data_IF_917273602974
#
_entry.id   IF_917273602974
#
_cell.length_a   1.000
_cell.length_b   1.000
_cell.length_c   1.000
_cell.angle_alpha   90.00
_cell.angle_beta   90.00
_cell.angle_gamma   90.00
#
_symmetry.space_group_name_H-M   'P 1'
#
loop_
_entity.id
_entity.type
_entity.pdbx_description
1 polymer ?
#
# COMPACT_ATOMS: atom_id res chain seq x y z
N UNK A 1 16.23 -7.26 11.43
CA UNK A 1 14.97 -7.07 10.52
C UNK A 1 14.39 -7.87 9.70
N UNK A 2 13.17 -8.08 10.51
CA UNK A 2 12.58 -9.59 9.58
C UNK A 2 11.56 -9.11 8.93
N UNK A 3 10.79 -9.36 7.75
CA UNK A 3 9.80 -9.60 7.53
C UNK A 3 8.95 -10.68 6.91
N UNK A 4 7.45 -9.85 7.53
CA UNK A 4 6.20 -11.13 7.90
C UNK A 4 5.43 -10.64 7.39
N UNK A 5 4.39 -11.47 7.05
CA UNK A 5 3.11 -11.05 6.31
C UNK A 5 2.08 -9.98 7.58
N UNK A 6 1.40 -9.18 7.17
CA UNK A 6 0.51 -8.54 7.71
C UNK A 6 -0.61 -9.74 8.43
N UNK A 7 -1.23 -9.20 10.05
CA UNK A 7 -2.25 -10.20 10.01
C UNK A 7 -3.15 -9.29 10.43
N UNK A 8 -4.41 -9.99 11.33
CA UNK A 8 -5.62 -9.08 11.63
C UNK A 8 -4.95 -8.47 12.54
N UNK A 9 -3.89 -9.48 13.58
CA UNK A 9 -3.47 -8.40 14.81
C UNK A 9 -2.46 -7.26 14.54
N UNK A 10 -2.25 -6.63 13.42
CA UNK A 10 -1.64 -5.89 12.97
C UNK A 10 -2.61 -4.52 12.55
N UNK A 11 -3.65 -4.25 13.05
CA UNK A 11 -4.51 -3.55 12.75
C UNK A 11 -4.22 -2.05 12.65
N UNK A 12 -3.64 -2.52 13.98
CA UNK A 12 -3.51 -0.90 14.86
C UNK A 12 -2.39 -0.53 14.22
N UNK A 13 -1.49 -1.01 13.71
CA UNK A 13 0.33 -0.52 13.09
C UNK A 13 -0.98 -0.10 11.67
N UNK A 14 -1.66 -0.76 10.60
CA UNK A 14 -2.12 -0.35 9.44
C UNK A 14 -2.19 0.86 9.58
N UNK A 15 -3.15 1.17 10.45
CA UNK A 15 -3.95 2.30 10.76
C UNK A 15 -3.22 3.61 10.82
N UNK A 16 -2.28 3.55 11.91
CA UNK A 16 -1.08 4.25 12.31
C UNK A 16 -0.39 4.86 11.45
N UNK A 17 0.67 3.82 10.81
CA UNK A 17 0.69 3.93 9.45
C UNK A 17 0.78 4.64 8.27
N UNK A 18 -0.82 4.37 7.81
CA UNK A 18 -2.01 5.38 6.76
C UNK A 18 -1.81 6.33 7.40
N UNK A 19 -2.60 6.73 8.76
CA UNK A 19 -2.95 8.57 9.03
C UNK A 19 -0.97 9.04 9.16
N UNK A 20 -0.14 8.60 9.39
CA UNK A 20 1.00 9.31 9.25
C UNK A 20 1.80 9.08 7.70
N UNK A 21 1.29 8.71 7.35
CA UNK A 21 1.87 8.80 5.46
C UNK A 21 0.80 9.64 5.16
N UNK A 22 -0.34 10.05 5.22
CA UNK A 22 -1.44 10.72 4.88
C UNK A 22 -1.01 12.46 5.54
N UNK A 23 -0.23 12.29 7.21
CA UNK A 23 -0.22 13.28 7.84
C UNK A 23 1.26 13.74 7.18
N UNK A 24 2.03 13.27 6.78
CA UNK A 24 3.40 13.66 6.15
C UNK A 24 3.33 14.25 4.92
N UNK A 25 2.24 13.65 4.09
CA UNK A 25 1.92 14.30 2.88
C UNK A 25 1.33 15.48 3.12
N UNK A 26 0.78 16.17 4.25
CA UNK A 26 0.50 17.22 4.45
C UNK A 26 -1.05 17.68 3.79
N UNK A 27 -1.62 16.28 4.63
CA UNK A 27 -3.45 16.23 4.50
C UNK A 27 -3.68 16.55 5.86
N UNK A 28 -4.74 17.76 5.80
CA UNK A 28 -5.93 18.16 6.62
C UNK A 28 -5.92 17.48 7.68
N UNK A 29 -5.90 17.60 8.93
CA UNK A 29 -5.77 17.04 10.57
C UNK A 29 -8.06 16.09 10.39
N UNK A 30 -8.58 17.38 10.27
CA UNK A 30 -9.97 17.46 10.58
C UNK A 30 -10.43 15.93 9.62
N UNK A 31 -9.58 16.30 7.90
CA UNK A 31 -9.95 15.27 7.15
C UNK A 31 -9.40 13.72 7.35
N UNK A 32 -8.55 13.94 7.83
CA UNK A 32 -7.69 12.35 8.58
C UNK A 32 -8.28 11.82 10.19
N UNK A 33 -9.24 13.34 10.86
CA UNK A 33 -9.85 12.49 11.86
C UNK A 33 -11.20 11.95 11.43
N UNK A 34 -11.77 12.00 10.15
CA UNK A 34 -12.92 11.58 9.91
C UNK A 34 -12.64 10.35 9.23
N UNK A 35 -11.37 10.24 8.37
CA UNK A 35 -11.12 8.99 7.67
C UNK A 35 -10.66 8.06 8.71
N UNK A 36 -9.96 7.79 9.99
CA UNK A 36 -9.44 7.33 10.53
C UNK A 36 -10.24 6.09 10.97
N UNK A 37 -11.48 6.61 11.39
CA UNK A 37 -12.63 5.18 12.28
C UNK A 37 -13.38 4.17 11.09
N UNK A 38 -13.49 5.04 9.53
CA UNK A 38 -14.06 4.58 8.82
C UNK A 38 -12.82 3.76 7.83
N UNK A 39 -11.95 3.74 8.42
CA UNK A 39 -10.38 3.54 7.46
C UNK A 39 -10.45 2.30 8.24
N UNK A 40 -10.58 1.89 9.58
CA UNK A 40 -10.01 1.12 10.61
C UNK A 40 -11.35 -0.11 10.27
N UNK A 41 -12.70 0.51 9.99
CA UNK A 41 -13.44 -0.61 10.32
C UNK A 41 -13.55 -1.05 8.60
N UNK A 42 -12.98 -0.33 7.85
CA UNK A 42 -12.56 -1.17 6.31
C UNK A 42 -12.03 -2.57 5.89
N UNK A 43 -10.72 -1.68 6.72
CA UNK A 43 -9.57 -2.58 6.62
C UNK A 43 -9.48 -4.27 7.82
N UNK A 44 -10.39 -3.70 9.11
CA UNK A 44 -10.52 -5.17 10.03
C UNK A 44 -11.24 -6.25 9.29
N UNK A 45 -12.23 -5.42 8.66
CA UNK A 45 -13.44 -6.29 7.67
C UNK A 45 -12.25 -6.83 6.19
N UNK A 46 -11.61 -6.43 5.84
CA UNK A 46 -10.59 -6.69 4.59
C UNK A 46 -9.29 -7.62 5.13
N UNK A 47 -8.60 -7.71 6.22
CA UNK A 47 -7.83 -8.34 7.22
C UNK A 47 -8.26 -9.48 7.19
N UNK A 48 -9.75 -9.68 8.04
CA UNK A 48 -10.55 -10.90 8.30
C UNK A 48 -10.58 -12.04 6.63
N UNK A 49 -11.37 -11.31 5.67
CA UNK A 49 -11.40 -11.93 4.81
C UNK A 49 -10.21 -12.41 3.80
N UNK A 50 -9.13 -11.72 4.02
CA UNK A 50 -7.74 -12.04 3.31
C UNK A 50 -7.99 -11.23 2.27
N UNK A 51 -8.79 -10.10 1.84
CA UNK A 51 -9.03 -9.09 0.47
C UNK A 51 -7.64 -8.04 0.58
N UNK A 52 -7.48 -8.00 2.09
CA UNK A 52 -6.14 -6.97 2.22
C UNK A 52 -4.93 -7.59 2.76
N UNK A 53 -3.88 -7.65 2.07
CA UNK A 53 -2.80 -8.53 2.40
C UNK A 53 -1.70 -7.47 2.47
N UNK A 54 -0.41 -8.25 3.29
CA UNK A 54 0.64 -7.24 2.76
C UNK A 54 1.57 -7.90 3.84
N UNK A 55 2.78 -7.19 4.37
CA UNK A 55 3.76 -7.11 5.03
C UNK A 55 4.41 -6.15 5.89
N UNK A 56 5.09 -6.17 7.02
CA UNK A 56 5.76 -5.69 7.61
C UNK A 56 7.22 -6.23 7.94
N UNK A 57 8.07 -5.21 7.59
CA UNK A 57 9.44 -4.84 8.10
C UNK A 57 9.91 -4.48 9.80
N UNK A 58 9.99 -5.75 10.52
CA UNK A 58 10.51 -5.22 11.91
C UNK A 58 11.52 -5.06 12.30
N UNK A 59 12.32 -4.13 12.74
CA UNK A 59 13.54 -3.92 13.65
C UNK A 59 13.29 -3.93 14.95
N UNK A 60 14.10 -4.51 15.88
CA UNK A 60 14.06 -4.35 17.12
C UNK A 60 12.49 -4.96 17.74
N UNK A 61 12.12 -5.72 16.80
CA UNK A 61 10.45 -6.54 18.05
C UNK A 61 9.53 -5.19 17.65
N UNK A 62 9.78 -3.97 16.83
CA UNK A 62 8.81 -3.18 16.17
C UNK A 62 8.55 -2.55 14.72
N UNK A 63 7.29 -2.62 14.20
CA UNK A 63 7.12 -2.20 12.73
C UNK A 63 7.90 -1.28 12.19
N UNK A 64 9.12 -1.23 11.83
CA UNK A 64 10.09 -0.42 10.71
C UNK A 64 9.23 0.46 9.75
N UNK A 65 8.53 -0.32 8.62
CA UNK A 65 7.85 -0.34 7.50
C UNK A 65 6.61 -1.08 7.24
N UNK A 66 6.48 -0.98 6.56
CA UNK A 66 4.30 -1.70 6.21
C UNK A 66 4.14 -1.18 4.88
N UNK A 67 3.90 -2.26 3.83
CA UNK A 67 2.67 -2.07 2.73
C UNK A 67 1.48 -2.97 2.72
N UNK A 68 0.50 -2.69 2.13
CA UNK A 68 -0.66 -2.90 1.66
C UNK A 68 -0.86 -3.56 0.19
N UNK A 69 -1.80 -4.78 0.23
CA UNK A 69 -2.02 -5.00 -1.07
C UNK A 69 -3.22 -5.56 -1.38
N UNK A 70 -4.12 -5.48 -2.49
CA UNK A 70 -5.20 -5.66 -2.50
C UNK A 70 -5.38 -5.97 -3.98
N UNK A 71 -6.50 -6.95 -4.35
CA UNK A 71 -6.71 -7.68 -5.70
C UNK A 71 -7.73 -7.05 -6.39
N UNK A 72 -8.23 -6.00 -7.18
CA UNK A 72 -9.37 -5.43 -7.49
C UNK A 72 -9.66 -5.89 -9.08
N UNK A 73 -11.15 -6.17 -8.96
CA UNK A 73 -12.03 -6.42 -10.13
C UNK A 73 -11.21 -5.58 -10.97
N UNK A 74 -11.13 -5.32 -12.93
CA UNK A 74 -10.54 -4.80 -13.52
C UNK A 74 -11.20 -5.76 -14.95
N UNK A 75 -11.20 -5.22 -16.20
CA UNK A 75 -12.27 -5.65 -17.72
C UNK A 75 -10.51 -5.60 -17.76
N UNK A 76 -10.45 -6.81 -18.90
CA UNK A 76 -8.99 -7.31 -19.27
C UNK A 76 -9.05 -5.83 -20.26
N UNK A 77 -8.02 -5.70 -19.79
CA UNK A 77 -6.94 -4.63 -21.09
C UNK A 77 -5.66 -4.30 -21.47
N UNK A 78 -5.35 -3.92 -22.63
CA UNK A 78 -4.94 -3.74 -23.54
C UNK A 78 -3.46 -3.84 -22.87
N UNK A 79 -3.10 -3.52 -21.65
CA UNK A 79 -2.15 -3.60 -20.67
C UNK A 79 -1.52 -4.82 -19.92
N UNK A 80 -3.29 -5.48 -19.90
CA UNK A 80 -3.19 -7.09 -19.15
C UNK A 80 -4.70 -8.08 -19.99
N UNK A 81 -4.39 -8.01 -21.12
CA UNK A 81 -5.26 -8.70 -21.89
C UNK A 81 -6.21 -9.67 -21.11
N UNK A 82 -4.79 -10.80 -20.57
CA UNK A 82 -5.43 -12.12 -20.39
C UNK A 82 -5.70 -12.40 -18.88
N UNK A 83 -5.94 -10.75 -18.01
CA UNK A 83 -6.18 -10.73 -16.95
C UNK A 83 -7.48 -9.97 -16.31
N UNK A 84 -8.29 -10.27 -15.87
CA UNK A 84 -9.63 -9.51 -15.37
C UNK A 84 -9.39 -8.97 -13.72
N UNK A 85 -8.19 -8.58 -13.28
CA UNK A 85 -7.89 -8.09 -11.74
C UNK A 85 -6.47 -7.24 -12.28
N UNK A 86 -6.61 -6.34 -11.15
CA UNK A 86 -5.14 -5.60 -11.09
C UNK A 86 -4.89 -5.63 -9.87
N UNK A 87 -3.70 -5.95 -8.97
CA UNK A 87 -3.00 -5.53 -8.27
C UNK A 87 -2.99 -4.14 -8.01
N UNK A 88 -3.39 -3.93 -6.68
CA UNK A 88 -3.48 -1.99 -6.05
C UNK A 88 -2.67 -2.14 -4.39
N UNK A 89 -1.65 -1.39 -4.90
CA UNK A 89 -0.49 -1.50 -4.03
C UNK A 89 -1.24 0.06 -3.04
N UNK A 90 -1.17 -0.41 -1.69
CA UNK A 90 -1.46 0.84 -0.79
C UNK A 90 -0.46 0.95 0.10
N UNK A 91 -0.96 2.35 0.92
CA UNK A 91 -0.07 2.10 2.42
C UNK A 91 0.99 1.50 2.47
N UNK A 92 2.21 2.25 1.90
CA UNK A 92 3.65 1.89 1.69
C UNK A 92 4.15 2.87 2.75
N UNK A 93 4.79 2.72 3.95
CA UNK A 93 4.95 3.56 5.11
C UNK A 93 6.18 3.00 5.39
N UNK A 94 7.37 4.39 5.82
CA UNK A 94 8.65 3.67 6.39
C UNK A 94 8.47 4.96 7.73
N UNK A 95 9.06 4.31 8.80
CA UNK A 95 9.24 5.19 9.95
C UNK A 95 10.66 6.21 9.73
N UNK A 96 10.35 7.15 10.06
CA UNK A 96 11.93 7.97 9.67
C UNK A 96 12.90 7.49 9.91
N UNK A 97 13.60 7.43 11.22
CA UNK A 97 14.23 6.77 11.80
C UNK A 97 14.93 5.57 10.79
N UNK A 98 14.43 4.89 10.24
CA UNK A 98 14.43 3.96 8.79
C UNK A 98 14.31 3.86 8.03
N UNK A 99 14.37 4.77 7.31
CA UNK A 99 14.13 5.48 5.77
C UNK A 99 16.07 5.71 5.35
N UNK A 100 15.71 5.63 3.89
CA UNK A 100 16.98 5.27 3.52
C UNK A 100 18.15 3.81 3.41
N UNK A 101 17.33 3.09 3.86
CA UNK A 101 17.84 1.57 4.34
C UNK A 101 17.53 0.79 3.45
N UNK A 102 16.35 1.07 2.21
CA UNK A 102 15.96 0.31 1.04
C UNK A 102 14.78 -0.83 1.95
N UNK A 103 14.14 -0.60 2.94
CA UNK A 103 12.83 -1.11 3.04
C UNK A 103 11.59 -0.94 2.21
N UNK A 104 11.76 0.39 1.67
CA UNK A 104 10.37 0.22 0.82
C UNK A 104 10.63 -0.50 -0.43
N UNK A 105 11.95 -0.73 -0.90
CA UNK A 105 11.97 -1.35 -1.87
C UNK A 105 11.86 -3.06 -1.49
N UNK A 106 12.67 -3.10 -0.75
CA UNK A 106 12.40 -4.89 -0.49
C UNK A 106 10.70 -5.12 -0.12
N UNK A 107 10.10 -4.12 0.27
CA UNK A 107 8.96 -4.54 0.94
C UNK A 107 7.87 -4.58 -0.85
N UNK A 108 8.32 -3.69 -2.14
CA UNK A 108 7.97 -3.36 -2.78
C UNK A 108 7.94 -4.71 -3.93
N UNK A 109 9.44 -5.27 -3.97
CA UNK A 109 9.97 -6.71 -4.21
C UNK A 109 8.92 -7.63 -3.53
N UNK A 110 8.81 -7.86 -2.23
CA UNK A 110 7.86 -8.92 -2.28
C UNK A 110 6.15 -8.70 -2.56
N UNK A 111 5.89 -7.26 -3.10
CA UNK A 111 4.31 -6.95 -3.40
C UNK A 111 4.18 -7.45 -4.53
N UNK A 112 5.41 -7.76 -5.99
CA UNK A 112 5.64 -8.06 -7.26
C UNK A 112 5.80 -9.56 -6.91
N UNK A 113 6.60 -9.98 -6.03
CA UNK A 113 6.41 -11.50 -6.19
C UNK A 113 5.21 -12.58 -5.99
N UNK A 114 4.34 -11.74 -4.74
CA UNK A 114 3.06 -12.39 -4.54
C UNK A 114 1.87 -12.08 -5.54
N UNK A 115 2.08 -10.84 -6.62
CA UNK A 115 1.54 -10.48 -7.53
C UNK A 115 1.54 -11.52 -8.74
N UNK A 116 2.68 -11.81 -8.95
CA UNK A 116 3.68 -13.03 -10.08
C UNK A 116 2.52 -14.44 -9.78
N UNK A 117 2.82 -14.68 -8.55
CA UNK A 117 2.57 -15.94 -7.56
C UNK A 117 0.94 -16.11 -7.93
N UNK A 118 -0.05 -14.87 -8.05
CA UNK A 118 -1.06 -14.81 -8.16
C UNK A 118 -1.90 -14.77 -9.56
N UNK A 119 -1.01 -14.91 -10.27
CA UNK A 119 -1.05 -14.68 -11.73
C UNK A 119 -1.53 -12.96 -11.98
N UNK A 120 -0.74 -12.06 -11.48
CA UNK A 120 -1.31 -10.78 -11.90
C UNK A 120 -0.13 -10.00 -12.41
N UNK A 121 -0.13 -9.78 -13.24
CA UNK A 121 0.64 -8.78 -13.99
C UNK A 121 0.87 -7.63 -14.19
N UNK A 122 -0.38 -6.80 -13.34
CA UNK A 122 -0.53 -5.65 -13.98
C UNK A 122 -0.74 -4.93 -12.32
N UNK A 123 0.55 -4.07 -11.58
CA UNK A 123 -0.11 -2.98 -10.44
C UNK A 123 -0.24 -1.90 -10.61
N UNK A 124 -1.31 -1.54 -9.71
CA UNK A 124 -1.58 0.21 -9.68
C UNK A 124 -0.71 0.80 -8.19
N UNK A 125 -0.59 1.80 -7.99
CA UNK A 125 -0.46 2.49 -6.79
C UNK A 125 -1.10 3.97 -7.23
N UNK A 126 -1.21 4.88 -6.18
CA UNK A 126 -1.16 6.31 -6.38
C UNK A 126 -0.31 6.98 -5.24
N UNK A 127 0.83 7.28 -6.09
CA UNK A 127 2.23 8.02 -5.04
C UNK A 127 1.51 9.26 -4.47
N UNK A 128 1.83 9.85 -3.28
CA UNK A 128 2.74 11.21 -3.18
C UNK A 128 3.15 11.70 -4.09
N UNK A 129 3.12 13.37 -4.08
CA UNK A 129 4.53 13.51 -4.56
C UNK A 129 5.53 13.37 -4.25
N UNK A 130 5.60 13.59 -2.72
CA UNK A 130 7.05 13.07 -2.50
C UNK A 130 7.72 11.49 -2.27
N UNK A 131 6.60 10.57 -2.53
CA UNK A 131 7.09 9.02 -2.98
C UNK A 131 7.19 9.24 -4.06
N UNK A 132 6.80 9.96 -5.12
CA UNK A 132 6.94 9.35 -6.88
C UNK A 132 8.20 9.22 -7.12
N UNK A 133 9.59 10.15 -6.62
CA UNK A 133 10.73 9.75 -7.72
C UNK A 133 11.25 7.96 -6.82
N UNK A 134 10.94 7.78 -5.76
CA UNK A 134 11.25 6.93 -5.01
C UNK A 134 10.71 5.18 -6.17
N UNK A 135 9.17 5.44 -6.43
CA UNK A 135 8.67 4.50 -7.24
C UNK A 135 9.39 4.57 -8.62
N UNK A 136 9.55 5.56 -9.49
CA UNK A 136 10.52 5.35 -10.84
C UNK A 136 11.88 5.04 -10.63
N UNK A 137 12.53 5.51 -9.16
CA UNK A 137 13.62 4.38 -9.75
C UNK A 137 13.63 2.53 -9.67
N UNK A 138 12.14 2.34 -9.59
CA UNK A 138 11.61 1.06 -9.49
C UNK A 138 10.93 0.64 -10.76
N UNK A 139 11.13 1.74 -11.68
CA UNK A 139 10.28 1.60 -13.08
C UNK A 139 8.83 1.38 -13.14
N UNK A 140 8.37 2.31 -12.24
CA UNK A 140 7.07 2.53 -11.58
C UNK A 140 6.87 3.63 -12.52
N UNK A 141 5.44 3.91 -13.91
CA UNK A 141 5.09 5.04 -14.43
C UNK A 141 3.90 5.89 -14.28
N UNK A 142 3.72 6.66 -14.74
CA UNK A 142 3.12 7.43 -14.59
C UNK A 142 1.58 7.00 -15.70
N UNK A 143 0.61 6.50 -15.13
CA UNK A 143 -0.85 6.55 -15.99
C UNK A 143 -1.50 7.71 -16.14
N UNK A 144 -2.79 7.63 -16.79
CA UNK A 144 -3.80 8.73 -17.31
C UNK A 144 -5.05 8.55 -16.24
N UNK A 145 -4.71 8.21 -15.18
CA UNK A 145 -6.07 8.51 -13.88
C UNK A 145 -6.33 9.72 -13.82
N UNK A 146 -7.78 9.91 -13.79
CA UNK A 146 -8.51 11.37 -13.75
C UNK A 146 -9.35 11.17 -12.74
N UNK A 147 -9.62 11.98 -11.60
CA UNK A 147 -10.36 12.54 -10.41
C UNK A 147 -11.64 13.21 -10.63
N UNK A 148 -12.83 13.13 -10.05
CA UNK A 148 -13.50 14.14 -10.02
C UNK A 148 -14.56 14.16 -8.52
N UNK A 149 -14.69 15.01 -7.47
CA UNK A 149 -15.53 15.11 -6.88
C UNK A 149 -16.61 15.20 -6.42
N UNK A 150 -17.89 14.67 -6.33
CA UNK A 150 -19.29 14.73 -6.00
C UNK A 150 -19.19 15.59 -4.60
N UNK A 151 -20.67 16.24 -4.69
CA UNK A 151 -20.88 17.29 -3.83
C UNK A 151 -21.88 16.42 -3.56
#
# INVERSE_FOLDING_TARGET
>A
MTLRAITFADLDTVCDHRRRMFDAAGRDAVVLDRMDPAFRTWAASRLRSGEYTGWIVEADDRPAASVGLMFIDWPPHPEHPDCDRRGYVLNLFVEPDHRGQGLARRLMRRVEDEARTRGVDYLILHPTAQARPMYETLNWQATSEMSLRLN
#
